data_IF_946084030631
#
_entry.id   IF_946084030631
#
_cell.length_a   1.000
_cell.length_b   1.000
_cell.length_c   1.000
_cell.angle_alpha   90.00
_cell.angle_beta   90.00
_cell.angle_gamma   90.00
#
_symmetry.space_group_name_H-M   'P 1'
#
loop_
_entity.id
_entity.type
_entity.pdbx_description
1 polymer ?
#
# COMPACT_ATOMS: atom_id res chain seq x y z
N UNK A 1 19.80 31.13 -45.94
CA UNK A 1 19.66 29.83 -46.71
C UNK A 1 19.03 28.62 -45.95
N UNK A 2 17.40 29.13 -45.37
CA UNK A 2 16.84 28.07 -44.03
C UNK A 2 17.03 26.50 -45.21
N UNK A 3 17.85 26.27 -44.85
CA UNK A 3 17.67 24.26 -45.05
C UNK A 3 16.49 23.80 -44.46
N UNK A 4 15.25 23.77 -44.76
CA UNK A 4 13.67 23.10 -45.14
C UNK A 4 14.10 21.43 -44.20
N UNK A 5 14.50 21.56 -42.46
CA UNK A 5 14.79 20.07 -42.09
C UNK A 5 13.28 19.30 -42.57
N UNK A 6 13.15 18.51 -42.98
CA UNK A 6 12.38 18.06 -43.30
C UNK A 6 11.23 17.53 -42.07
N UNK A 7 10.03 17.58 -42.47
CA UNK A 7 9.24 16.94 -40.74
C UNK A 7 9.43 15.94 -40.59
N UNK A 8 9.65 14.65 -41.42
CA UNK A 8 9.83 13.08 -41.03
C UNK A 8 11.22 13.03 -40.27
N UNK A 9 12.49 13.42 -39.92
CA UNK A 9 12.98 13.38 -39.04
C UNK A 9 13.07 14.15 -38.27
N UNK A 10 12.19 14.85 -38.10
CA UNK A 10 12.13 16.39 -36.73
C UNK A 10 11.15 15.38 -35.87
N UNK A 11 10.17 14.57 -36.88
CA UNK A 11 8.91 13.62 -36.22
C UNK A 11 9.51 12.32 -35.46
N UNK A 12 10.15 12.04 -36.18
CA UNK A 12 10.85 10.57 -35.31
C UNK A 12 11.87 11.09 -34.38
N UNK A 13 12.56 12.40 -34.51
CA UNK A 13 13.04 12.45 -33.45
C UNK A 13 13.18 12.67 -32.04
N UNK A 14 11.33 13.72 -31.90
CA UNK A 14 10.48 13.79 -30.75
C UNK A 14 9.84 12.43 -30.85
N UNK A 15 9.29 11.49 -30.96
CA UNK A 15 9.01 10.23 -31.05
C UNK A 15 10.30 9.43 -30.25
N UNK A 16 11.42 9.34 -30.45
CA UNK A 16 12.42 8.50 -30.10
C UNK A 16 12.56 9.37 -28.73
N UNK A 17 12.55 10.70 -28.36
CA UNK A 17 12.72 11.40 -27.03
C UNK A 17 11.59 11.09 -25.82
N UNK A 18 10.18 11.04 -26.87
CA UNK A 18 9.31 10.38 -25.76
C UNK A 18 9.36 9.06 -25.75
N UNK A 19 9.97 8.29 -26.17
CA UNK A 19 9.83 6.58 -25.32
C UNK A 19 10.62 6.73 -24.85
N UNK A 20 12.05 7.05 -25.28
CA UNK A 20 13.28 7.20 -24.14
C UNK A 20 12.83 8.01 -22.44
N UNK A 21 12.14 8.73 -22.54
CA UNK A 21 12.02 9.36 -21.54
C UNK A 21 11.07 8.92 -20.30
N UNK A 22 9.68 8.42 -21.14
CA UNK A 22 9.07 7.68 -21.03
C UNK A 22 9.94 6.08 -20.22
N UNK A 23 10.09 5.67 -20.70
CA UNK A 23 11.42 4.35 -20.81
C UNK A 23 12.15 4.51 -19.20
N UNK A 24 12.48 5.68 -19.66
CA UNK A 24 13.67 6.00 -18.04
C UNK A 24 13.24 5.94 -17.00
N UNK A 25 11.53 7.02 -17.23
CA UNK A 25 11.05 7.13 -15.78
C UNK A 25 10.83 5.81 -15.33
N UNK A 26 10.14 5.58 -16.14
CA UNK A 26 9.86 3.74 -15.76
C UNK A 26 10.66 3.12 -14.90
N UNK A 27 12.03 3.08 -15.47
CA UNK A 27 13.14 2.56 -14.72
C UNK A 27 13.26 3.39 -13.39
N UNK A 28 12.84 4.79 -13.25
CA UNK A 28 13.35 5.34 -12.44
C UNK A 28 12.12 5.33 -11.39
N UNK A 29 11.11 5.29 -11.52
CA UNK A 29 10.29 4.60 -10.83
C UNK A 29 10.22 3.34 -9.86
N UNK A 30 10.77 2.30 -10.86
CA UNK A 30 10.72 1.15 -9.91
C UNK A 30 12.54 1.57 -9.11
N UNK A 31 13.49 1.87 -9.88
CA UNK A 31 14.47 2.50 -9.25
C UNK A 31 14.60 3.06 -7.95
N UNK A 32 13.42 4.12 -7.85
CA UNK A 32 13.00 4.43 -6.22
C UNK A 32 13.70 5.83 -7.12
N UNK A 33 14.37 6.44 -8.06
CA UNK A 33 15.18 7.34 -8.30
C UNK A 33 14.07 8.60 -8.09
N UNK A 34 14.41 9.09 -6.63
CA UNK A 34 12.89 10.25 -6.45
C UNK A 34 13.15 11.75 -6.93
N UNK A 35 14.83 12.30 -7.32
CA UNK A 35 14.58 13.27 -7.94
C UNK A 35 14.02 13.00 -9.17
N UNK A 36 14.26 12.44 -10.41
CA UNK A 36 13.15 11.83 -11.45
C UNK A 36 11.49 11.94 -11.33
N UNK A 37 11.77 11.21 -10.26
CA UNK A 37 9.66 11.10 -9.65
C UNK A 37 9.24 12.07 -9.27
N UNK A 38 9.89 12.93 -8.87
CA UNK A 38 9.63 14.48 -8.43
C UNK A 38 9.60 15.54 -9.58
N UNK A 39 10.33 15.41 -10.47
CA UNK A 39 10.55 16.49 -11.48
C UNK A 39 9.27 16.01 -12.28
N UNK A 40 8.69 14.76 -12.88
CA UNK A 40 7.83 14.92 -13.57
C UNK A 40 6.65 15.70 -13.48
N UNK A 41 5.72 15.63 -11.81
CA UNK A 41 4.83 16.87 -12.19
C UNK A 41 4.86 17.82 -12.67
N UNK A 42 6.15 18.73 -12.46
CA UNK A 42 6.63 19.73 -12.90
C UNK A 42 6.71 20.07 -14.41
N UNK A 43 5.88 18.91 -15.16
CA UNK A 43 6.37 19.04 -16.84
C UNK A 43 5.15 19.06 -17.30
N UNK A 44 5.03 20.15 -18.26
CA UNK A 44 3.64 20.41 -18.43
C UNK A 44 2.94 19.26 -19.81
N UNK A 45 2.30 18.88 -19.76
CA UNK A 45 1.55 17.75 -20.63
C UNK A 45 2.47 16.61 -20.74
N UNK A 46 3.83 16.46 -19.53
CA UNK A 46 4.23 15.18 -19.58
C UNK A 46 3.15 13.82 -18.99
N UNK A 47 3.06 12.78 -18.93
CA UNK A 47 2.05 11.98 -18.72
C UNK A 47 3.20 10.57 -18.06
N UNK A 48 4.11 10.60 -17.41
CA UNK A 48 5.02 9.44 -17.04
C UNK A 48 4.50 8.18 -17.12
N UNK A 49 4.99 6.94 -17.49
CA UNK A 49 4.55 5.38 -17.23
C UNK A 49 5.07 5.33 -16.49
N UNK A 50 4.20 4.34 -15.66
CA UNK A 50 4.60 3.62 -14.67
C UNK A 50 4.59 2.57 -14.85
N UNK A 51 5.75 1.46 -15.40
CA UNK A 51 5.68 -0.24 -15.55
C UNK A 51 6.23 -1.30 -15.10
N UNK A 52 6.38 -1.05 -13.26
CA UNK A 52 6.99 -1.89 -12.91
C UNK A 52 7.00 -3.64 -13.15
N UNK A 53 5.83 -3.86 -13.29
CA UNK A 53 5.37 -5.27 -13.63
C UNK A 53 5.87 -5.58 -14.81
N UNK A 54 5.87 -4.81 -15.83
CA UNK A 54 6.64 -4.87 -16.97
C UNK A 54 8.45 -4.70 -16.68
N UNK A 55 8.82 -3.88 -16.80
CA UNK A 55 9.98 -4.15 -16.18
C UNK A 55 10.79 -5.33 -15.35
N UNK A 56 9.93 -5.77 -14.48
CA UNK A 56 10.22 -7.04 -13.57
C UNK A 56 10.34 -8.04 -14.63
N UNK A 57 8.99 -8.42 -15.50
CA UNK A 57 9.28 -9.51 -16.91
C UNK A 57 10.09 -9.30 -17.54
N UNK A 58 10.36 -8.27 -18.07
CA UNK A 58 11.89 -8.37 -18.93
C UNK A 58 13.15 -8.43 -18.51
N UNK A 59 12.69 -8.72 -16.80
CA UNK A 59 14.29 -9.22 -16.20
C UNK A 59 15.21 -7.51 -16.22
N UNK A 60 14.45 -6.37 -16.43
CA UNK A 60 15.31 -5.57 -16.34
C UNK A 60 15.63 -4.51 -14.43
N UNK A 61 14.71 -5.51 -13.92
CA UNK A 61 14.69 -5.22 -12.44
C UNK A 61 14.47 -6.59 -11.76
N UNK A 62 14.91 -7.07 -11.03
CA UNK A 62 14.62 -8.47 -10.10
C UNK A 62 14.06 -7.93 -8.59
N UNK A 63 13.08 -8.69 -8.08
CA UNK A 63 12.41 -8.50 -7.19
C UNK A 63 13.08 -8.17 -6.22
N UNK A 64 14.10 -8.98 -6.09
CA UNK A 64 15.50 -9.10 -4.85
C UNK A 64 15.90 -7.32 -4.97
N UNK A 65 16.50 -6.81 -6.01
CA UNK A 65 16.62 -5.66 -6.12
C UNK A 65 15.65 -4.54 -5.80
N UNK A 66 14.29 -4.84 -6.41
CA UNK A 66 13.36 -3.82 -6.00
C UNK A 66 13.39 -3.83 -4.05
N UNK A 67 13.27 -4.94 -3.38
CA UNK A 67 13.04 -4.84 -1.80
C UNK A 67 14.20 -4.28 -1.84
N UNK A 68 15.95 -4.78 -1.69
CA UNK A 68 16.89 -4.30 -1.57
C UNK A 68 16.94 -2.56 -1.83
N UNK A 69 16.52 -2.59 -3.04
CA UNK A 69 16.90 -0.75 -3.50
C UNK A 69 15.24 0.11 -2.38
N UNK A 70 14.53 -0.15 -2.31
CA UNK A 70 13.13 -0.18 -1.30
C UNK A 70 14.21 0.27 0.18
N UNK A 71 14.92 -0.97 0.64
CA UNK A 71 15.48 -0.48 1.86
C UNK A 71 17.11 0.25 2.48
N UNK A 72 17.88 0.20 0.75
CA UNK A 72 18.82 0.69 0.93
C UNK A 72 19.10 2.63 0.67
N UNK A 73 18.17 3.26 0.43
CA UNK A 73 18.16 4.43 -0.20
C UNK A 73 18.51 5.52 1.40
N UNK A 74 19.78 5.59 1.49
CA UNK A 74 20.04 6.61 2.44
C UNK A 74 19.30 7.91 2.27
N UNK A 75 19.01 8.39 3.27
CA UNK A 75 18.37 9.35 3.97
C UNK A 75 18.39 10.35 3.06
N UNK A 76 18.00 10.92 2.39
CA UNK A 76 17.68 12.31 1.70
C UNK A 76 16.97 13.19 2.60
N UNK A 77 17.10 14.43 2.90
CA UNK A 77 16.99 15.42 3.79
C UNK A 77 15.61 15.78 2.89
N UNK A 78 13.97 15.06 2.86
CA UNK A 78 13.11 16.36 2.84
C UNK A 78 13.14 16.78 4.45
N UNK A 79 13.43 18.11 4.61
CA UNK A 79 13.04 19.12 5.20
C UNK A 79 11.45 18.95 6.06
N UNK A 80 11.14 17.81 6.26
CA UNK A 80 9.90 16.88 7.36
C UNK A 80 10.25 16.98 8.47
N UNK A 81 9.58 18.41 9.13
CA UNK A 81 9.40 18.11 10.80
C UNK A 81 8.16 17.56 11.06
N UNK A 82 8.70 16.17 11.44
CA UNK A 82 7.35 14.85 11.92
C UNK A 82 8.44 14.10 12.80
N UNK A 83 7.36 14.18 14.20
CA UNK A 83 6.37 14.67 14.64
C UNK A 83 7.07 16.08 15.09
N UNK A 84 5.68 17.51 14.46
CA UNK A 84 6.24 18.72 15.42
C UNK A 84 6.73 18.83 16.84
N UNK A 85 5.93 18.24 17.52
CA UNK A 85 6.10 18.07 18.63
C UNK A 85 6.00 16.80 19.43
N UNK A 86 6.98 16.18 20.23
CA UNK A 86 7.18 14.44 20.86
C UNK A 86 6.06 14.47 21.76
N UNK A 87 5.59 13.35 21.07
CA UNK A 87 4.22 12.57 22.21
C UNK A 87 4.17 12.74 23.37
N UNK A 88 2.94 13.03 24.00
CA UNK A 88 2.55 12.83 25.56
C UNK A 88 1.84 12.07 25.63
N UNK A 89 2.13 10.89 26.91
CA UNK A 89 1.17 10.11 26.46
C UNK A 89 1.28 9.07 28.13
N UNK A 90 0.72 8.46 28.64
CA UNK A 90 0.33 7.72 29.78
C UNK A 90 0.57 6.59 29.12
N UNK A 91 1.61 5.95 29.89
CA UNK A 91 1.94 4.49 29.98
C UNK A 91 0.85 3.92 30.85
N UNK A 92 -0.29 3.03 29.96
CA UNK A 92 -1.50 1.85 30.58
C UNK A 92 -0.63 0.81 31.55
N UNK A 93 -0.90 0.89 32.50
CA UNK A 93 -0.43 -1.01 33.21
C UNK A 93 -0.99 -1.79 32.13
N UNK A 94 -1.91 -1.95 31.49
CA UNK A 94 -2.74 -2.96 30.40
C UNK A 94 -2.79 -2.99 29.23
N UNK A 95 -1.73 -2.57 28.27
CA UNK A 95 -1.85 -2.88 26.87
C UNK A 95 -2.97 -3.50 26.42
N UNK A 96 -3.64 -3.35 25.43
CA UNK A 96 -4.70 -3.91 24.64
C UNK A 96 -3.92 -4.34 23.45
N UNK A 97 -4.68 -5.52 22.87
CA UNK A 97 -4.25 -5.82 22.05
C UNK A 97 -4.85 -5.57 21.02
N UNK A 98 -4.60 -5.24 19.48
CA UNK A 98 -4.98 -4.34 18.44
C UNK A 98 -5.24 -4.72 17.72
N UNK A 99 -6.13 -5.42 16.59
CA UNK A 99 -6.37 -6.13 15.11
C UNK A 99 -7.33 -5.11 14.00
N UNK A 100 -5.96 -4.53 13.63
CA UNK A 100 -6.49 -3.76 12.23
C UNK A 100 -6.80 -4.73 11.15
N UNK A 101 -7.61 -4.37 10.49
CA UNK A 101 -8.61 -5.45 9.47
C UNK A 101 -8.51 -4.62 8.15
N UNK A 102 -7.72 -4.04 7.26
CA UNK A 102 -8.46 -3.68 6.03
C UNK A 102 -9.02 -4.31 4.88
N UNK A 103 -9.64 -4.39 4.05
CA UNK A 103 -9.89 -4.86 3.06
C UNK A 103 -10.44 -3.43 1.82
N UNK A 104 -9.27 -4.23 0.82
CA UNK A 104 -8.85 -3.18 -0.53
C UNK A 104 -10.32 -3.09 -1.46
N UNK A 105 -10.65 -1.75 -1.72
CA UNK A 105 -11.92 -1.81 -2.62
C UNK A 105 -12.71 -2.21 -2.27
N UNK A 106 -12.97 -2.43 -1.38
CA UNK A 106 -14.84 -3.10 -0.63
C UNK A 106 -15.20 -1.82 -0.46
N UNK A 107 -16.58 -1.87 -0.94
CA UNK A 107 -17.59 -0.68 -1.16
C UNK A 107 -18.42 -0.82 0.08
N UNK A 108 -18.97 0.23 1.07
CA UNK A 108 -19.50 0.51 1.95
C UNK A 108 -20.91 0.20 2.14
N UNK A 109 -21.50 0.11 0.77
CA UNK A 109 -22.74 -0.49 0.76
C UNK A 109 -22.78 -1.88 0.54
N UNK A 110 -21.57 -2.84 0.20
CA UNK A 110 -21.70 -3.99 0.78
C UNK A 110 -21.85 -4.39 2.48
N UNK A 111 -21.69 -3.39 2.70
CA UNK A 111 -21.63 -3.37 4.77
C UNK A 111 -23.22 -3.48 4.65
N UNK A 112 -23.99 -4.61 4.80
CA UNK A 112 -25.31 -5.39 5.07
C UNK A 112 -25.39 -6.93 5.66
N UNK A 113 -26.61 -6.94 6.12
CA UNK A 113 -26.82 -8.77 6.36
C UNK A 113 -27.29 -9.26 4.98
N UNK A 114 -27.43 -9.00 4.11
CA UNK A 114 -27.52 -9.87 3.00
C UNK A 114 -26.19 -10.21 2.34
N UNK A 115 -25.27 -9.18 2.49
CA UNK A 115 -23.80 -9.35 1.48
C UNK A 115 -22.79 -9.99 2.43
N UNK A 116 -22.61 -9.37 3.75
CA UNK A 116 -21.86 -9.77 4.50
C UNK A 116 -22.45 -9.84 5.91
N UNK A 117 -23.31 -10.96 6.17
CA UNK A 117 -23.73 -11.16 7.61
C UNK A 117 -22.99 -11.55 8.19
N UNK A 118 -22.09 -11.92 8.06
CA UNK A 118 -20.63 -11.90 9.82
C UNK A 118 -20.41 -10.67 10.23
N UNK A 119 -20.07 -9.91 9.53
CA UNK A 119 -19.36 -8.79 9.68
C UNK A 119 -20.21 -8.03 10.23
N UNK A 120 -21.65 -7.76 9.36
CA UNK A 120 -22.78 -7.14 9.93
C UNK A 120 -23.18 -7.11 11.42
N UNK A 121 -23.17 -9.08 11.41
CA UNK A 121 -23.26 -9.01 13.11
C UNK A 121 -23.01 -8.64 13.68
N UNK A 122 -20.99 -9.02 13.83
CA UNK A 122 -20.04 -8.71 14.78
C UNK A 122 -20.30 -6.86 14.82
N UNK A 123 -20.57 -6.39 13.94
CA UNK A 123 -20.96 -4.89 13.81
C UNK A 123 -22.25 -4.12 14.59
N UNK A 124 -23.09 -5.50 14.72
CA UNK A 124 -24.00 -4.62 16.26
C UNK A 124 -23.46 -4.69 17.23
N UNK A 125 -22.88 -5.00 17.65
CA UNK A 125 -21.63 -5.08 19.09
C UNK A 125 -21.02 -4.36 19.15
N UNK A 126 -21.00 -3.14 18.27
CA UNK A 126 -19.45 -2.20 17.89
C UNK A 126 -19.55 -0.96 17.45
N UNK A 127 -18.68 -0.24 17.68
CA UNK A 127 -19.30 1.59 17.47
C UNK A 127 -18.96 1.50 15.79
N UNK A 128 -20.18 1.86 14.99
CA UNK A 128 -19.81 2.12 13.90
C UNK A 128 -19.86 3.46 13.19
N UNK A 129 -18.85 3.80 12.22
CA UNK A 129 -18.45 5.38 11.69
C UNK A 129 -19.38 5.05 10.48
N UNK A 130 -20.13 5.52 10.27
CA UNK A 130 -21.11 5.94 9.46
C UNK A 130 -20.29 7.25 8.51
N UNK A 131 -19.92 7.93 8.45
CA UNK A 131 -19.11 9.18 8.43
C UNK A 131 -17.42 9.39 8.06
N UNK A 132 -17.25 8.47 7.88
CA UNK A 132 -15.91 8.15 8.07
C UNK A 132 -15.55 8.24 6.00
N UNK A 133 -14.59 9.07 5.81
CA UNK A 133 -13.92 9.16 4.68
C UNK A 133 -12.49 8.51 4.51
N UNK A 134 -11.87 8.13 3.26
CA UNK A 134 -10.82 7.37 3.34
C UNK A 134 -9.73 8.98 3.05
N UNK A 135 -8.97 8.81 2.97
CA UNK A 135 -7.94 10.00 2.83
C UNK A 135 -7.38 9.98 1.87
N UNK A 136 -8.04 9.09 0.73
CA UNK A 136 -7.36 8.63 -0.74
C UNK A 136 -8.70 8.16 -1.55
N UNK A 137 -8.26 8.02 -2.85
CA UNK A 137 -9.39 7.32 -3.64
C UNK A 137 -8.44 6.03 -4.22
N UNK A 138 -7.58 5.74 -3.57
CA UNK A 138 -6.63 4.35 -4.10
C UNK A 138 -5.49 4.52 -3.01
N UNK A 139 -5.42 2.82 -3.06
CA UNK A 139 -4.80 1.89 -2.09
C UNK A 139 -3.44 2.86 -1.43
N UNK A 140 -2.67 3.12 -1.99
CA UNK A 140 -1.19 3.80 -1.78
C UNK A 140 -1.58 5.22 -0.78
N UNK A 141 -2.62 5.94 -1.10
CA UNK A 141 -2.92 6.79 -0.12
C UNK A 141 -3.44 6.73 1.12
N UNK A 142 -4.37 6.11 0.61
CA UNK A 142 -5.30 5.81 1.97
C UNK A 142 -4.56 4.75 2.94
N UNK A 143 -3.80 3.85 2.56
CA UNK A 143 -2.86 2.92 3.24
C UNK A 143 -1.98 3.95 4.15
N UNK A 144 -1.42 5.18 3.81
CA UNK A 144 -1.02 5.96 4.14
C UNK A 144 -1.47 6.60 5.42
N UNK A 145 -2.58 7.38 4.87
CA UNK A 145 -3.69 8.25 5.54
C UNK A 145 -3.59 7.46 7.06
N UNK A 146 -4.23 6.15 7.05
CA UNK A 146 -4.41 5.18 7.82
C UNK A 146 -3.30 5.08 9.33
N UNK A 147 -2.06 5.11 8.61
CA UNK A 147 -0.87 4.85 9.44
C UNK A 147 0.10 5.96 9.91
N UNK A 148 -0.33 7.19 8.95
CA UNK A 148 0.48 8.50 9.32
C UNK A 148 -0.38 9.79 9.75
N UNK A 149 -1.76 9.72 9.60
CA UNK A 149 -3.10 10.79 10.13
C UNK A 149 -2.83 11.84 9.33
N UNK A 150 -2.31 11.33 8.21
CA UNK A 150 -2.13 12.62 7.52
C UNK A 150 -2.48 12.30 6.12
N UNK A 151 -2.58 13.89 5.67
CA UNK A 151 -3.05 13.30 3.66
C UNK A 151 -1.62 12.93 2.65
N UNK A 152 -2.47 12.16 2.03
CA UNK A 152 -1.61 11.44 1.09
C UNK A 152 -0.55 12.08 0.00
N UNK A 153 -1.10 13.72 -0.18
CA UNK A 153 0.25 14.46 -0.35
C UNK A 153 1.30 13.96 -0.45
N UNK A 154 1.41 14.07 0.97
CA UNK A 154 3.02 14.11 1.73
C UNK A 154 3.46 12.53 1.68
N UNK A 155 3.09 11.97 0.58
CA UNK A 155 3.27 10.10 0.48
C UNK A 155 5.15 10.96 -0.01
N UNK A 156 5.33 11.36 -1.29
CA UNK A 156 6.72 11.32 -1.52
C UNK A 156 7.74 12.03 -0.68
N UNK A 157 7.14 12.92 0.45
CA UNK A 157 8.11 13.48 1.25
C UNK A 157 8.13 12.28 2.06
N UNK A 158 7.49 11.64 2.72
CA UNK A 158 7.83 10.27 3.70
C UNK A 158 8.74 9.46 3.31
N UNK A 159 8.22 8.80 1.59
CA UNK A 159 9.08 7.72 1.38
C UNK A 159 10.84 8.25 1.10
N UNK A 160 10.82 9.35 0.43
CA UNK A 160 12.01 9.54 0.55
C UNK A 160 13.01 10.07 1.91
N UNK A 161 12.14 10.43 2.87
CA UNK A 161 13.04 11.13 4.54
C UNK A 161 13.45 9.65 5.22
N UNK A 162 11.88 8.60 4.67
CA UNK A 162 12.27 7.20 5.34
C UNK A 162 11.80 7.38 7.11
N UNK A 163 11.02 8.45 7.33
CA UNK A 163 10.69 8.54 8.26
C UNK A 163 9.07 7.97 8.71
N UNK A 164 9.39 6.86 9.87
CA UNK A 164 8.04 5.65 9.86
C UNK A 164 7.17 6.32 10.61
N UNK A 165 5.79 5.66 10.73
CA UNK A 165 4.75 6.40 11.12
C UNK A 165 4.77 6.40 12.71
N UNK A 166 4.30 7.63 13.47
CA UNK A 166 4.26 7.74 14.82
C UNK A 166 3.69 6.12 15.28
N UNK A 167 2.04 5.68 15.02
CA UNK A 167 2.10 4.22 15.27
C UNK A 167 2.88 3.50 15.21
N UNK A 168 3.53 2.57 14.62
CA UNK A 168 4.60 2.00 14.35
C UNK A 168 5.53 1.92 15.49
N UNK A 169 6.01 2.94 15.63
CA UNK A 169 7.09 3.62 16.40
C UNK A 169 7.18 3.46 18.12
N UNK A 170 5.47 3.91 18.53
CA UNK A 170 5.09 3.74 19.60
C UNK A 170 4.99 2.18 19.79
N UNK A 171 4.27 1.63 19.11
CA UNK A 171 3.45 0.42 19.35
C UNK A 171 5.38 -0.44 19.24
N UNK A 172 6.44 -0.51 18.74
CA UNK A 172 7.29 -0.75 19.05
C UNK A 172 8.04 -0.06 20.57
N UNK A 173 7.89 1.17 21.32
CA UNK A 173 8.71 0.95 22.04
C UNK A 173 7.37 1.11 23.00
N UNK A 174 6.58 0.21 23.20
CA UNK A 174 5.53 -0.31 23.95
C UNK A 174 5.80 -1.89 24.04
N UNK A 175 6.62 -2.54 23.39
CA UNK A 175 7.02 -3.64 23.25
C UNK A 175 5.68 -4.52 22.71
N UNK A 176 5.27 -4.16 21.73
CA UNK A 176 4.13 -4.69 20.99
C UNK A 176 4.56 -5.87 19.99
N UNK A 177 4.06 -7.19 19.99
CA UNK A 177 4.68 -8.07 19.02
C UNK A 177 3.81 -7.27 17.45
N UNK A 178 4.38 -7.44 16.85
CA UNK A 178 3.76 -6.54 15.26
C UNK A 178 3.57 -7.76 14.06
N UNK A 179 2.84 -8.16 13.82
CA UNK A 179 2.72 -9.17 12.66
C UNK A 179 1.21 -8.80 11.55
N UNK A 180 2.08 -8.24 10.61
CA UNK A 180 1.92 -8.02 9.31
C UNK A 180 1.31 -9.07 8.02
N UNK A 181 0.28 -8.89 8.00
CA UNK A 181 -0.83 -9.95 6.65
C UNK A 181 -0.93 -9.93 5.62
N UNK A 182 -0.20 -9.24 4.69
CA UNK A 182 -0.55 -8.77 3.28
C UNK A 182 -0.66 -9.97 2.31
N UNK A 183 -2.19 -9.97 1.67
CA UNK A 183 -2.72 -10.53 0.73
C UNK A 183 -1.98 -10.10 -0.46
N UNK A 184 -1.96 -8.70 -0.67
CA UNK A 184 -1.20 -8.25 -2.01
C UNK A 184 0.74 -7.92 -1.45
N UNK A 185 1.47 -7.69 -2.45
CA UNK A 185 2.65 -7.49 -2.06
C UNK A 185 2.53 -5.83 -1.35
N UNK A 186 3.36 -5.53 -0.52
CA UNK A 186 3.59 -4.24 0.20
C UNK A 186 5.17 -3.65 -0.04
N UNK A 187 5.85 -4.58 -1.21
CA UNK A 187 6.67 -4.51 -1.54
C UNK A 187 6.37 -2.90 -2.89
N UNK A 188 5.28 -3.10 -3.91
CA UNK A 188 4.99 -1.76 -4.47
C UNK A 188 3.54 -2.08 -3.62
N UNK A 189 2.79 -1.03 -3.90
CA UNK A 189 3.47 0.26 -3.31
C UNK A 189 4.39 0.12 -2.16
N UNK A 190 5.63 1.04 -2.20
CA UNK A 190 6.57 0.36 -0.95
C UNK A 190 6.64 0.29 0.36
N UNK A 191 4.84 0.04 0.93
CA UNK A 191 5.03 0.28 2.53
C UNK A 191 5.51 -0.95 3.18
N UNK A 192 5.94 -1.44 2.73
CA UNK A 192 7.58 -2.48 3.88
C UNK A 192 8.31 -1.10 3.76
N UNK A 193 8.71 -0.11 2.93
CA UNK A 193 9.79 0.58 3.34
C UNK A 193 9.28 1.68 3.82
N UNK A 194 8.06 2.27 3.54
CA UNK A 194 7.48 3.74 3.80
C UNK A 194 6.72 3.26 5.86
N UNK A 195 6.42 2.38 5.38
CA UNK A 195 5.49 2.39 7.20
C UNK A 195 5.68 0.93 8.07
N UNK A 196 7.19 0.07 7.53
CA UNK A 196 7.11 -1.01 8.49
C UNK A 196 8.65 -1.51 8.56
N UNK A 197 8.97 -0.41 7.50
CA UNK A 197 11.30 -0.94 7.86
C UNK A 197 11.61 -1.23 9.40
N UNK A 198 10.72 -0.93 10.50
CA UNK A 198 11.58 -1.09 11.87
C UNK A 198 10.81 -2.50 12.17
N UNK A 199 10.05 -3.25 11.27
CA UNK A 199 8.92 -3.89 12.01
C UNK A 199 9.94 -4.99 12.06
N UNK A 200 10.18 -5.82 12.67
CA UNK A 200 11.23 -7.22 12.50
C UNK A 200 10.56 -8.31 11.61
N UNK A 201 11.22 -9.36 11.43
CA UNK A 201 10.95 -10.63 10.39
C UNK A 201 9.55 -10.10 9.62
N UNK A 202 9.76 -8.43 8.50
CA UNK A 202 8.48 -8.60 8.61
C UNK A 202 8.15 -8.98 6.96
N UNK A 203 6.58 -9.83 7.14
CA UNK A 203 6.12 -10.74 5.61
C UNK A 203 5.87 -9.22 4.70
N UNK A 204 6.83 -9.26 3.23
CA UNK A 204 6.51 -8.37 2.13
C UNK A 204 5.21 -9.02 1.15
N UNK A 205 5.13 -10.34 1.23
CA UNK A 205 4.32 -11.27 0.02
C UNK A 205 3.95 -13.05 0.71
N UNK A 206 2.69 -12.72 0.28
CA UNK A 206 1.93 -13.75 0.52
C UNK A 206 2.16 -15.10 -0.68
N UNK A 207 2.16 -16.32 -0.60
CA UNK A 207 2.50 -17.29 -1.37
C UNK A 207 0.67 -17.56 -1.63
N UNK A 208 0.49 -17.67 -2.75
CA UNK A 208 -0.85 -18.01 -3.71
C UNK A 208 -0.84 -17.77 -5.07
N UNK A 209 -1.77 -19.20 -5.89
CA UNK A 209 -1.72 -19.13 -7.10
C UNK A 209 -2.97 -17.29 -7.54
N UNK A 210 -3.88 -17.44 -6.49
CA UNK A 210 -4.78 -16.63 -7.14
C UNK A 210 -4.99 -15.88 -5.69
N UNK A 211 -5.63 -14.37 -5.65
CA UNK A 211 -5.97 -13.85 -4.59
C UNK A 211 -6.51 -14.10 -3.79
N UNK A 212 -7.65 -14.77 -4.10
CA UNK A 212 -8.26 -15.73 -2.91
C UNK A 212 -7.47 -16.60 -2.37
N UNK A 213 -6.72 -17.29 -3.10
CA UNK A 213 -5.59 -18.54 -2.29
C UNK A 213 -4.81 -17.53 -0.97
N UNK A 214 -4.32 -16.17 -1.62
CA UNK A 214 -3.54 -15.44 -0.95
C UNK A 214 -4.61 -15.07 0.56
N UNK A 215 -5.62 -14.52 0.64
CA UNK A 215 -6.65 -14.09 1.35
C UNK A 215 -7.31 -15.51 2.50
N UNK A 216 -7.25 -16.43 1.86
CA UNK A 216 -7.31 -17.58 2.85
C UNK A 216 -6.04 -17.86 3.38
N UNK A 217 -5.02 -17.93 3.01
CA UNK A 217 -3.91 -18.26 3.19
C UNK A 217 -3.37 -17.12 4.46
N UNK A 218 -3.72 -15.48 4.79
CA UNK A 218 -3.25 -14.75 5.87
C UNK A 218 -4.55 -15.16 6.71
N UNK A 219 -5.32 -15.42 6.69
CA UNK A 219 -6.00 -15.82 7.92
C UNK A 219 -6.09 -17.04 8.43
N UNK A 220 -5.73 -18.01 7.96
CA UNK A 220 -5.07 -19.17 8.23
C UNK A 220 -3.60 -18.97 8.91
N UNK A 221 -3.23 -18.05 8.81
CA UNK A 221 -1.54 -17.95 9.17
C UNK A 221 -1.79 -17.15 10.54
N UNK A 222 -2.94 -16.06 10.52
CA UNK A 222 -2.95 -15.28 11.80
C UNK A 222 -4.03 -16.11 12.61
N UNK A 223 -4.47 -16.99 12.26
CA UNK A 223 -5.58 -17.53 13.19
C UNK A 223 -4.63 -18.47 14.11
N UNK A 224 -3.66 -19.54 12.99
CA UNK A 224 -2.39 -20.15 13.80
C UNK A 224 -1.69 -18.88 15.03
N UNK A 225 -1.35 -18.34 14.21
CA UNK A 225 -0.15 -17.33 15.15
C UNK A 225 -1.35 -16.44 16.72
N UNK A 226 -2.91 -16.27 16.28
CA UNK A 226 -3.31 -16.09 17.57
C UNK A 226 -3.41 -16.82 18.90
N UNK A 227 -3.16 -18.29 18.34
CA UNK A 227 -2.86 -19.44 19.51
C UNK A 227 -1.77 -18.71 20.02
N UNK A 228 -0.59 -18.64 19.60
CA UNK A 228 1.00 -18.25 20.19
C UNK A 228 0.82 -16.80 20.84
N UNK A 229 0.22 -15.38 20.14
CA UNK A 229 -0.19 -14.71 20.78
C UNK A 229 -1.06 -14.39 22.17
N UNK A 230 -2.07 -15.30 21.83
CA UNK A 230 -3.06 -15.27 23.00
C UNK A 230 -2.34 -15.54 24.30
N UNK A 231 -1.45 -16.61 24.75
CA UNK A 231 -1.13 -17.20 25.54
C UNK A 231 0.17 -16.01 26.00
N UNK A 232 0.71 -15.01 24.95
CA UNK A 232 1.63 -14.56 25.21
C UNK A 232 1.78 -13.42 26.58
N UNK A 233 2.75 -13.22 26.93
CA UNK A 233 2.68 -11.54 28.05
C UNK A 233 2.67 -10.16 27.49
N UNK A 234 2.82 -10.61 26.06
CA UNK A 234 3.20 -9.20 25.28
C UNK A 234 2.10 -8.39 24.59
N UNK A 235 1.47 -7.16 24.97
CA UNK A 235 0.53 -6.79 23.63
C UNK A 235 1.10 -7.15 22.50
N UNK A 236 0.12 -7.09 21.56
CA UNK A 236 0.48 -7.41 19.77
C UNK A 236 -0.47 -6.64 18.92
N UNK A 237 -0.29 -6.26 17.77
CA UNK A 237 -0.46 -5.21 16.87
C UNK A 237 -0.57 -5.87 15.77
N UNK A 238 -2.08 -6.74 15.02
CA UNK A 238 -1.43 -7.58 13.98
C UNK A 238 -2.20 -6.26 12.82
N UNK A 239 -1.92 -6.10 11.46
CA UNK A 239 -2.12 -5.69 10.68
C UNK A 239 -2.35 -6.87 9.22
N UNK A 240 -3.86 -7.04 9.18
CA UNK A 240 -3.92 -8.40 7.81
C UNK A 240 -5.05 -7.24 6.95
N UNK A 241 -4.38 -7.47 5.58
CA UNK A 241 -4.43 -6.22 4.15
C UNK A 241 -5.08 -7.37 3.37
N UNK A 242 -6.43 -7.41 2.95
CA UNK A 242 -7.15 -8.14 2.30
C UNK A 242 -7.31 -8.05 0.77
N UNK A 243 -7.00 -8.25 -0.10
CA UNK A 243 -7.18 -7.77 -1.57
C UNK A 243 -8.37 -8.50 -2.88
N UNK A 244 -8.79 -9.37 -2.29
CA UNK A 244 -10.19 -10.18 -2.82
C UNK A 244 -10.73 -9.15 -3.84
N UNK A 245 -11.44 -7.84 -2.74
CA UNK A 245 -12.34 -7.26 -3.50
C UNK A 245 -11.86 -6.03 -4.28
N UNK A 246 -10.39 -6.33 -4.97
CA UNK A 246 -9.88 -5.58 -5.35
C UNK A 246 -9.83 -5.89 -6.98
N UNK A 247 -9.88 -7.23 -6.94
CA UNK A 247 -9.88 -7.92 -8.28
C UNK A 247 -11.12 -8.76 -8.64
N UNK A 248 -11.86 -9.02 -7.64
CA UNK A 248 -13.09 -10.13 -8.07
C UNK A 248 -12.86 -11.08 -8.61
N UNK A 249 -11.39 -12.05 -8.25
CA UNK A 249 -10.71 -13.39 -8.73
C UNK A 249 -11.87 -13.82 -7.94
N UNK A 250 -12.27 -14.35 -7.95
CA UNK A 250 -13.02 -15.85 -6.99
C UNK A 250 -13.01 -17.02 -7.87
N UNK A 251 -12.51 -18.13 -7.58
CA UNK A 251 -12.95 -19.28 -7.85
C UNK A 251 -14.51 -19.67 -8.52
N UNK A 252 -14.76 -20.09 -9.41
CA UNK A 252 -15.86 -20.45 -9.76
C UNK A 252 -16.54 -21.59 -8.96
N UNK A 253 -16.52 -22.38 -8.43
CA UNK A 253 -16.78 -23.09 -7.03
C UNK A 253 -16.90 -22.23 -6.22
N UNK A 254 -16.54 -21.24 -5.74
CA UNK A 254 -16.65 -20.58 -4.53
C UNK A 254 -17.09 -19.23 -4.89
N UNK A 255 -18.08 -18.76 -5.94
CA UNK A 255 -18.93 -17.65 -5.91
C UNK A 255 -20.21 -17.99 -5.54
N UNK A 256 -20.09 -16.65 -4.48
CA UNK A 256 -21.49 -17.29 -3.45
C UNK A 256 -22.48 -16.12 -4.55
N UNK A 257 -23.76 -16.36 -3.74
CA UNK A 257 -25.10 -15.77 -4.64
C UNK A 257 -25.16 -14.90 -4.64
N UNK A 258 -24.51 -13.66 -3.87
CA UNK A 258 -24.65 -12.16 -3.35
C UNK A 258 -24.28 -11.29 -4.52
N UNK A 259 -24.68 -11.28 -5.57
CA UNK A 259 -24.38 -9.90 -6.67
C UNK A 259 -25.76 -9.66 -6.10
N UNK A 260 -25.87 -8.25 -5.90
CA UNK A 260 -26.85 -7.23 -5.74
C UNK A 260 -26.85 -6.74 -6.91
N UNK A 261 -28.06 -6.56 -7.61
CA UNK A 261 -28.71 -5.85 -8.76
C UNK A 261 -28.07 -4.69 -8.17
N UNK A 262 -26.83 -4.19 -8.94
CA UNK A 262 -27.04 -2.59 -8.68
C UNK A 262 -26.49 -2.67 -10.15
N UNK A 263 -27.41 -1.09 -10.72
CA UNK A 263 -27.03 -0.48 -11.37
C UNK A 263 -25.80 0.33 -11.16
N UNK A 264 -24.68 0.27 -11.31
CA UNK A 264 -23.40 1.17 -11.24
C UNK A 264 -23.34 2.55 -12.07
N UNK A 265 -23.96 3.52 -11.51
CA UNK A 265 -23.98 4.62 -11.73
C UNK A 265 -22.62 5.03 -13.36
N UNK A 266 -23.06 4.62 -14.70
CA UNK A 266 -22.09 5.00 -15.56
C UNK A 266 -21.55 6.50 -15.48
N UNK A 267 -20.33 6.51 -15.35
CA UNK A 267 -19.57 7.78 -15.08
C UNK A 267 -19.26 8.09 -16.40
#
# INVERSE_FOLDING_TARGET
RFHRCGFRPVLATLILFALFSNFYHAYAAVAQKTSVIRSAPCLPYYFPLTATRLMMKLGVVSSKDVIKMNFNNKKQSADLNYPIDSLKYEVHSNPKNVVLIAIDSWNYRAFNQDITPHISHFADSCSRFTSHLSSSNGTRGSIFGLFFSLSSIYWTDFEVSGIQPLLIEELLKQNYQIGIYPSATIVNPPFAKILFSKVPDLRTHTEGKTVYDRDCRITADYLQALDTLGSGTKPFFSFLFYDLAHGYEVPKDKLYRFQPSWEFPTI
#
